data_IF_572863874650
#
_entry.id   IF_572863874650
#
_cell.length_a   1.000
_cell.length_b   1.000
_cell.length_c   1.000
_cell.angle_alpha   90.00
_cell.angle_beta   90.00
_cell.angle_gamma   90.00
#
_symmetry.space_group_name_H-M   'P 1'
#
loop_
_entity.id
_entity.type
_entity.pdbx_description
1 polymer ?
#
# COMPACT_ATOMS: atom_id res chain seq x y z
N UNK A 1 -3.33 -22.57 17.97
CA UNK A 1 -4.41 -22.02 17.05
C UNK A 1 -4.35 -20.08 17.08
N UNK A 2 -4.01 -19.25 17.88
CA UNK A 2 -3.91 -17.99 17.90
C UNK A 2 -3.19 -17.14 16.39
N UNK A 3 -2.23 -18.28 16.42
CA UNK A 3 -1.14 -17.42 15.36
C UNK A 3 -1.91 -17.56 13.63
N UNK A 4 -3.05 -18.68 13.55
CA UNK A 4 -3.18 -19.00 12.74
C UNK A 4 -4.48 -18.41 11.97
N UNK A 5 -5.20 -17.66 13.35
CA UNK A 5 -6.54 -16.37 12.98
C UNK A 5 -5.04 -14.70 13.01
N UNK A 6 -4.20 -14.31 13.24
CA UNK A 6 -3.76 -13.70 13.33
C UNK A 6 -2.95 -13.32 11.66
N UNK A 7 -2.33 -14.01 11.41
CA UNK A 7 -2.48 -13.86 10.29
C UNK A 7 -3.19 -13.94 9.12
N UNK A 8 -4.35 -14.89 9.08
CA UNK A 8 -5.86 -14.70 8.23
C UNK A 8 -6.23 -13.15 8.14
N UNK A 9 -6.40 -12.92 9.72
CA UNK A 9 -6.76 -11.40 9.84
C UNK A 9 -6.04 -10.13 9.29
N UNK A 10 -4.53 -10.61 8.99
CA UNK A 10 -3.69 -9.85 8.27
C UNK A 10 -3.83 -9.91 7.14
N UNK A 11 -3.74 -11.29 6.19
CA UNK A 11 -4.40 -11.22 4.89
C UNK A 11 -5.69 -10.75 4.35
N UNK A 12 -6.83 -10.58 5.35
CA UNK A 12 -7.90 -10.22 4.97
C UNK A 12 -7.66 -8.57 4.94
N UNK A 13 -6.94 -8.05 6.11
CA UNK A 13 -7.14 -6.37 5.83
C UNK A 13 -5.96 -6.29 4.87
N UNK A 14 -5.20 -6.94 4.08
CA UNK A 14 -3.76 -6.71 3.60
C UNK A 14 -4.62 -6.91 2.30
N UNK A 15 -5.57 -7.68 1.97
CA UNK A 15 -6.63 -7.92 0.70
C UNK A 15 -7.55 -6.75 0.51
N UNK A 16 -8.46 -5.90 1.92
CA UNK A 16 -8.89 -4.87 1.80
C UNK A 16 -8.44 -3.94 1.17
N UNK A 17 -7.50 -3.87 1.86
CA UNK A 17 -6.23 -2.48 1.41
C UNK A 17 -6.12 -2.36 -0.09
N UNK A 18 -5.71 -3.92 -0.30
CA UNK A 18 -5.37 -3.91 -1.90
C UNK A 18 -6.84 -3.82 -2.89
N UNK A 19 -7.55 -4.10 -2.46
CA UNK A 19 -8.83 -4.18 -2.91
C UNK A 19 -9.12 -2.70 -3.35
N UNK A 20 -8.86 -1.66 -2.16
CA UNK A 20 -9.55 -0.31 -2.17
C UNK A 20 -8.19 0.15 -3.23
N UNK A 21 -7.19 -0.04 -2.99
CA UNK A 21 -6.10 1.00 -3.68
C UNK A 21 -6.20 0.43 -5.02
N UNK A 22 -6.81 -0.75 -5.67
CA UNK A 22 -6.89 -1.34 -7.28
C UNK A 22 -8.48 -0.09 -7.25
N UNK A 23 -9.24 0.04 -6.66
CA UNK A 23 -10.63 0.77 -7.03
C UNK A 23 -9.70 2.28 -7.38
N UNK A 24 -9.43 2.54 -6.26
CA UNK A 24 -8.66 3.74 -6.64
C UNK A 24 -7.76 4.55 -7.40
N UNK A 25 -6.46 3.39 -8.45
CA UNK A 25 -6.48 3.25 -9.26
C UNK A 25 -6.77 3.20 -10.65
N UNK A 26 -7.77 2.58 -10.50
CA UNK A 26 -9.01 2.50 -11.95
C UNK A 26 -9.84 4.02 -12.16
N UNK A 27 -9.76 4.78 -10.87
CA UNK A 27 -10.47 5.74 -11.10
C UNK A 27 -9.15 7.01 -11.24
N UNK A 28 -7.76 6.92 -11.20
CA UNK A 28 -6.83 7.45 -11.15
C UNK A 28 -6.84 7.43 -12.94
N UNK A 29 -6.81 6.24 -13.29
CA UNK A 29 -6.57 5.86 -14.69
C UNK A 29 -7.43 6.40 -15.54
N UNK A 30 -8.61 6.41 -15.14
CA UNK A 30 -9.75 6.75 -16.01
C UNK A 30 -9.68 8.52 -16.57
N UNK A 31 -9.59 9.44 -15.12
CA UNK A 31 -8.85 10.46 -14.87
C UNK A 31 -7.97 11.06 -15.66
N UNK A 32 -6.70 10.59 -15.68
CA UNK A 32 -5.65 10.39 -16.84
C UNK A 32 -6.19 10.45 -18.12
N UNK A 33 -6.92 9.25 -18.70
CA UNK A 33 -7.39 9.50 -19.79
C UNK A 33 -8.31 10.68 -20.23
N UNK A 34 -9.30 11.03 -19.49
CA UNK A 34 -9.74 12.45 -19.43
C UNK A 34 -9.18 13.79 -19.75
N UNK A 35 -8.17 13.60 -18.64
CA UNK A 35 -7.28 14.93 -18.43
C UNK A 35 -6.18 14.60 -18.67
N UNK A 36 -5.20 14.41 -19.60
CA UNK A 36 -3.62 14.28 -19.52
C UNK A 36 -3.24 14.91 -19.15
N UNK A 37 -3.44 16.48 -18.99
CA UNK A 37 -2.51 17.73 -18.51
C UNK A 37 -2.29 17.62 -16.70
N UNK A 38 -3.33 16.63 -15.84
CA UNK A 38 -3.14 16.36 -14.85
C UNK A 38 -1.99 15.19 -14.34
N UNK A 39 -1.78 14.53 -15.82
CA UNK A 39 -0.68 13.20 -15.48
C UNK A 39 0.05 13.39 -14.35
N UNK A 40 0.97 14.61 -14.68
CA UNK A 40 2.03 14.99 -13.45
C UNK A 40 2.22 15.11 -12.59
N UNK A 41 0.75 15.48 -11.76
CA UNK A 41 0.29 16.16 -10.42
C UNK A 41 0.12 14.65 -9.64
N UNK A 42 -0.88 13.84 -10.93
CA UNK A 42 -1.49 12.37 -10.13
C UNK A 42 -0.50 11.24 -10.13
N UNK A 43 0.40 11.23 -10.90
CA UNK A 43 1.79 10.40 -11.20
C UNK A 43 2.48 10.94 -9.65
N UNK A 44 3.13 12.39 -9.76
CA UNK A 44 2.98 12.45 -8.79
C UNK A 44 3.14 12.39 -6.93
N UNK A 45 1.72 12.39 -7.18
CA UNK A 45 0.66 12.21 -5.78
C UNK A 45 1.11 10.67 -5.63
N UNK A 46 0.55 9.52 -6.39
CA UNK A 46 0.96 7.89 -6.66
C UNK A 46 2.16 7.97 -5.90
N UNK A 47 3.04 8.29 -6.32
CA UNK A 47 4.82 8.02 -5.81
C UNK A 47 5.03 8.42 -4.22
N UNK A 48 4.60 9.75 -4.31
CA UNK A 48 4.19 9.92 -2.56
C UNK A 48 4.03 9.47 -1.73
N UNK A 49 2.24 8.92 -2.05
CA UNK A 49 1.46 7.84 -1.25
C UNK A 49 1.95 6.22 -1.37
N UNK A 50 2.86 6.32 -2.20
CA UNK A 50 3.73 4.51 -2.45
C UNK A 50 4.63 4.76 -1.23
N UNK A 51 5.17 5.69 -1.47
CA UNK A 51 6.40 5.88 -0.51
C UNK A 51 6.21 5.65 0.96
N UNK A 52 5.22 6.69 1.17
CA UNK A 52 4.58 6.98 2.58
C UNK A 52 4.17 5.43 2.83
N UNK A 53 3.77 4.66 2.44
CA UNK A 53 3.08 3.28 2.27
C UNK A 53 3.95 2.11 2.60
N UNK A 54 5.02 2.28 1.84
CA UNK A 54 6.26 1.52 1.79
C UNK A 54 7.34 1.76 3.07
N UNK A 55 7.34 2.63 3.70
CA UNK A 55 7.69 3.34 5.20
C UNK A 55 7.32 3.00 6.39
N UNK A 56 6.20 2.60 6.23
CA UNK A 56 5.31 2.57 6.96
C UNK A 56 5.34 0.81 6.97
N UNK A 57 5.11 0.57 5.82
CA UNK A 57 5.29 -1.18 6.34
C UNK A 57 6.41 -1.88 6.33
N UNK A 58 7.67 -0.76 5.92
CA UNK A 58 9.01 -1.34 6.47
C UNK A 58 9.43 -1.08 8.09
N UNK A 59 8.44 -0.02 8.30
CA UNK A 59 8.46 0.09 9.84
C UNK A 59 7.85 -1.05 10.87
N UNK A 60 6.79 -1.37 9.97
CA UNK A 60 5.88 -2.63 11.07
C UNK A 60 6.81 -4.16 10.40
N UNK A 61 7.22 -4.22 9.21
CA UNK A 61 8.52 -5.14 9.35
C UNK A 61 9.35 -5.42 10.10
N UNK A 62 9.84 -4.13 10.26
CA UNK A 62 11.06 -4.12 11.49
C UNK A 62 10.79 -4.21 12.99
N UNK A 63 9.52 -4.03 13.20
CA UNK A 63 9.01 -4.54 14.43
C UNK A 63 8.75 -5.86 14.77
N UNK A 64 8.64 -6.77 13.37
CA UNK A 64 8.43 -7.83 13.38
C UNK A 64 9.72 -8.36 13.17
N UNK A 65 10.38 -8.27 12.71
CA UNK A 65 11.82 -8.30 12.46
C UNK A 65 12.71 -8.25 13.59
N UNK A 66 11.82 -8.14 15.07
CA UNK A 66 12.57 -8.21 15.80
C UNK A 66 13.43 -10.20 16.22
N UNK A 67 13.71 -10.57 15.19
CA UNK A 67 14.63 -11.58 14.68
C UNK A 67 15.63 -10.38 14.29
N UNK A 68 16.49 -10.29 14.67
CA UNK A 68 17.70 -9.92 14.68
C UNK A 68 18.25 -9.58 13.02
N UNK A 69 18.16 -8.10 12.96
CA UNK A 69 18.68 -7.31 11.70
C UNK A 69 20.56 -6.59 12.12
N UNK A 70 21.09 -7.03 12.34
CA UNK A 70 22.19 -6.05 12.81
C UNK A 70 22.36 -5.65 11.12
N UNK A 71 22.02 -4.40 11.08
CA UNK A 71 22.63 -3.62 9.90
C UNK A 71 22.31 -2.34 10.45
#
# INVERSE_FOLDING_TARGET
MKIVEVVLKTVKDMVAVLTLVGAVSLIFGALILLYPDLLGVLVGLALIISSVAWFVFAIKLAKYAKLKIEI
#
